data_IF_142425355353
#
_entry.id   IF_142425355353
#
_cell.length_a   1.000
_cell.length_b   1.000
_cell.length_c   1.000
_cell.angle_alpha   90.00
_cell.angle_beta   90.00
_cell.angle_gamma   90.00
#
_symmetry.space_group_name_H-M   'P 1'
#
loop_
_entity.id
_entity.type
_entity.pdbx_description
1 polymer ?
#
# COMPACT_ATOMS: atom_id res chain seq x y z
N UNK A 1 6.93 -51.18 -25.73
CA UNK A 1 6.57 -49.60 -26.12
C UNK A 1 6.32 -48.90 -24.87
N UNK A 2 5.68 -49.46 -23.69
CA UNK A 2 6.05 -48.70 -22.48
C UNK A 2 7.69 -48.49 -21.50
N UNK A 3 8.54 -49.36 -21.98
CA UNK A 3 9.53 -48.56 -21.70
C UNK A 3 10.59 -47.79 -22.43
N UNK A 4 10.13 -47.39 -23.86
CA UNK A 4 10.56 -46.67 -24.84
C UNK A 4 10.35 -45.39 -24.29
N UNK A 5 8.67 -44.91 -23.61
CA UNK A 5 7.99 -43.54 -23.29
C UNK A 5 9.18 -43.09 -21.96
N UNK A 6 9.42 -43.86 -21.02
CA UNK A 6 10.14 -44.05 -19.88
C UNK A 6 11.70 -43.18 -20.33
N UNK A 7 11.82 -43.67 -21.33
CA UNK A 7 13.67 -43.72 -21.50
C UNK A 7 13.31 -41.94 -22.05
N UNK A 8 12.41 -42.00 -22.96
CA UNK A 8 12.61 -40.38 -23.58
C UNK A 8 11.88 -39.52 -22.83
N UNK A 9 11.08 -39.70 -21.55
CA UNK A 9 10.90 -38.83 -20.89
C UNK A 9 12.18 -38.25 -19.66
N UNK A 10 12.29 -39.40 -19.48
CA UNK A 10 14.47 -38.90 -18.68
C UNK A 10 15.32 -38.38 -19.39
N UNK A 11 15.08 -38.51 -21.22
CA UNK A 11 16.14 -38.12 -21.70
C UNK A 11 16.20 -36.15 -22.06
N UNK A 12 14.60 -35.83 -21.55
CA UNK A 12 14.24 -34.20 -21.97
C UNK A 12 14.91 -33.56 -20.67
N UNK A 13 14.88 -34.60 -19.28
CA UNK A 13 15.44 -33.38 -18.14
C UNK A 13 16.98 -33.71 -18.67
N UNK A 14 17.92 -34.16 -19.28
CA UNK A 14 19.06 -33.72 -19.50
C UNK A 14 19.69 -32.99 -20.68
N UNK A 15 18.68 -32.44 -21.10
CA UNK A 15 18.85 -31.21 -22.13
C UNK A 15 18.15 -29.84 -21.89
N UNK A 16 17.51 -30.06 -20.58
CA UNK A 16 17.41 -29.09 -19.46
C UNK A 16 18.69 -27.67 -19.24
N UNK A 17 19.00 -27.13 -20.31
CA UNK A 17 19.85 -25.94 -19.91
C UNK A 17 19.34 -25.05 -18.87
N UNK A 18 19.49 -24.54 -17.52
CA UNK A 18 19.78 -23.45 -16.80
C UNK A 18 19.31 -22.11 -17.30
N UNK A 19 18.07 -21.90 -17.51
CA UNK A 19 17.74 -20.56 -17.86
C UNK A 19 18.16 -19.98 -16.75
N UNK A 20 18.99 -19.15 -16.59
CA UNK A 20 19.51 -18.04 -15.57
C UNK A 20 19.10 -16.58 -16.38
N UNK A 21 18.37 -16.36 -16.64
CA UNK A 21 17.99 -15.15 -16.60
C UNK A 21 18.70 -14.18 -16.15
N UNK A 22 19.82 -13.68 -17.16
CA UNK A 22 20.37 -12.32 -16.43
C UNK A 22 19.52 -10.91 -16.73
N UNK A 23 18.71 -10.83 -16.08
CA UNK A 23 17.99 -9.42 -15.57
C UNK A 23 18.97 -8.61 -15.94
N UNK A 24 18.88 -7.62 -17.22
CA UNK A 24 19.73 -6.62 -17.81
C UNK A 24 18.90 -5.70 -16.87
N UNK A 25 19.07 -4.93 -15.78
CA UNK A 25 18.92 -3.79 -15.24
C UNK A 25 18.92 -2.46 -16.04
N UNK A 26 17.65 -2.02 -16.68
CA UNK A 26 17.94 -0.97 -17.73
C UNK A 26 18.41 0.38 -16.55
N UNK A 27 19.12 1.11 -16.54
CA UNK A 27 19.59 2.65 -16.25
C UNK A 27 18.35 2.94 -15.76
N UNK A 28 17.34 2.88 -15.44
CA UNK A 28 16.26 3.66 -14.89
C UNK A 28 17.20 4.20 -13.86
N UNK A 29 16.85 5.65 -13.77
CA UNK A 29 17.35 6.60 -12.26
C UNK A 29 15.79 6.38 -11.88
N UNK A 30 15.50 5.10 -10.27
CA UNK A 30 14.36 4.94 -9.73
C UNK A 30 14.71 5.99 -9.01
N UNK A 31 14.01 7.01 -9.25
CA UNK A 31 13.72 7.99 -8.27
C UNK A 31 12.55 7.64 -7.01
N UNK A 32 13.67 6.90 -5.98
CA UNK A 32 12.88 6.09 -4.76
C UNK A 32 12.29 7.73 -4.18
N UNK A 33 10.89 7.61 -4.01
CA UNK A 33 10.85 9.00 -3.14
C UNK A 33 10.14 7.90 -1.73
N UNK A 34 11.61 7.51 -1.36
CA UNK A 34 11.23 6.39 0.20
C UNK A 34 10.60 7.77 1.29
N UNK A 35 9.59 7.85 1.54
CA UNK A 35 8.69 8.41 2.85
C UNK A 35 9.23 7.06 3.73
N UNK A 36 10.48 7.70 4.72
CA UNK A 36 10.69 7.27 6.15
C UNK A 36 10.15 7.88 7.08
N UNK A 37 9.33 6.89 8.39
CA UNK A 37 8.90 7.10 9.43
C UNK A 37 9.34 6.19 9.57
N UNK A 38 10.51 6.38 10.77
CA UNK A 38 11.15 5.17 11.28
C UNK A 38 12.30 5.32 12.24
N UNK A 39 13.03 4.79 13.24
CA UNK A 39 13.86 5.47 13.92
C UNK A 39 15.27 5.27 13.23
N UNK A 40 16.15 6.25 13.80
CA UNK A 40 17.73 5.95 12.87
C UNK A 40 18.50 5.40 14.16
N UNK A 41 18.67 4.18 12.98
CA UNK A 41 20.22 3.47 13.31
C UNK A 41 21.27 4.18 12.89
N UNK A 42 22.24 4.29 13.83
CA UNK A 42 22.83 5.14 13.55
C UNK A 42 24.07 4.64 13.00
N UNK A 43 24.27 4.77 11.50
CA UNK A 43 25.35 4.47 11.05
C UNK A 43 26.44 5.95 10.04
N UNK A 44 27.71 5.67 10.12
CA UNK A 44 28.04 7.48 10.32
C UNK A 44 28.25 7.94 8.77
N UNK A 45 28.08 8.65 8.23
CA UNK A 45 28.46 10.13 7.87
C UNK A 45 28.70 10.32 6.28
N UNK A 46 28.08 11.01 5.61
CA UNK A 46 28.47 12.23 4.61
C UNK A 46 27.56 13.59 4.75
N UNK A 47 28.41 14.29 4.79
CA UNK A 47 27.40 15.82 5.02
C UNK A 47 26.96 16.65 3.10
N UNK A 48 25.41 14.80 3.08
CA UNK A 48 25.04 15.79 2.24
C UNK A 48 24.11 17.09 2.55
N UNK A 49 24.29 18.58 2.31
CA UNK A 49 23.31 19.96 2.90
C UNK A 49 22.23 19.74 1.70
N UNK A 50 21.40 17.97 1.92
CA UNK A 50 19.94 18.29 1.98
C UNK A 50 19.38 18.98 2.64
N UNK A 51 19.20 20.41 1.83
CA UNK A 51 18.11 21.24 2.82
C UNK A 51 17.27 20.18 3.35
N UNK A 52 17.16 19.74 4.79
CA UNK A 52 16.17 19.84 5.27
C UNK A 52 14.58 20.38 4.85
N UNK A 53 13.60 20.09 4.44
CA UNK A 53 12.95 20.38 4.11
C UNK A 53 12.28 20.72 5.19
N UNK A 54 11.43 22.13 5.71
CA UNK A 54 10.37 21.84 7.15
C UNK A 54 9.13 21.79 6.60
N UNK A 55 9.68 20.11 7.12
CA UNK A 55 8.39 18.98 6.53
C UNK A 55 7.42 18.99 8.04
N UNK A 56 7.75 20.10 8.77
CA UNK A 56 7.49 19.94 10.47
C UNK A 56 6.47 19.94 11.06
N UNK A 57 5.23 20.54 10.42
CA UNK A 57 3.66 21.02 10.43
C UNK A 57 2.67 19.49 10.67
N UNK A 58 2.34 19.30 11.11
CA UNK A 58 1.07 17.92 10.95
C UNK A 58 -0.09 19.12 10.79
N UNK A 59 -0.75 19.24 10.05
CA UNK A 59 -1.69 19.95 9.58
C UNK A 59 -2.79 19.17 10.48
N UNK A 60 -3.48 17.95 10.35
CA UNK A 60 -4.47 17.24 10.75
C UNK A 60 -4.07 15.69 10.92
N UNK A 61 -4.23 14.87 12.22
CA UNK A 61 -3.91 13.52 12.50
C UNK A 61 -5.65 12.82 12.51
N UNK A 62 -5.65 11.63 12.24
CA UNK A 62 -6.34 10.44 12.52
C UNK A 62 -5.39 9.13 12.80
N UNK A 63 -5.94 8.56 14.37
CA UNK A 63 -5.16 7.56 14.63
C UNK A 63 -6.91 6.47 15.56
N UNK A 64 -7.51 6.99 15.33
CA UNK A 64 -9.05 6.48 16.02
C UNK A 64 -9.37 6.10 17.17
N UNK A 65 -8.08 6.94 18.03
CA UNK A 65 -8.23 6.39 19.75
C UNK A 65 -8.75 7.08 20.06
N UNK A 66 -10.17 8.26 19.50
CA UNK A 66 -10.69 9.10 20.00
C UNK A 66 -12.29 9.23 19.64
N UNK A 67 -12.81 10.88 19.52
CA UNK A 67 -13.85 10.71 19.03
C UNK A 67 -13.89 10.51 17.73
N UNK A 68 -14.86 9.72 17.09
CA UNK A 68 -15.09 9.38 15.71
C UNK A 68 -16.47 9.53 15.11
N UNK A 69 -17.22 10.11 16.36
CA UNK A 69 -18.98 10.75 15.84
C UNK A 69 -18.99 11.88 14.33
N UNK A 70 -17.63 12.40 13.93
CA UNK A 70 -17.72 13.48 12.95
C UNK A 70 -17.39 12.34 11.48
N UNK A 71 -16.71 11.14 11.59
CA UNK A 71 -16.30 10.44 10.54
C UNK A 71 -18.53 9.79 9.98
N UNK A 72 -18.07 9.84 8.25
CA UNK A 72 -18.74 9.09 7.57
C UNK A 72 -18.62 7.84 7.35
N UNK A 73 -19.37 6.77 8.07
CA UNK A 73 -19.00 5.54 8.03
C UNK A 73 -20.44 4.41 7.24
N UNK A 74 -19.86 4.20 6.46
CA UNK A 74 -20.80 3.01 5.47
C UNK A 74 -21.06 1.62 6.64
N UNK A 75 -22.04 0.90 6.43
CA UNK A 75 -22.39 -0.05 7.33
C UNK A 75 -21.23 -1.40 7.31
N UNK A 76 -20.64 -1.69 6.20
CA UNK A 76 -19.56 -2.94 6.24
C UNK A 76 -18.32 -1.97 6.71
N UNK A 77 -17.78 -1.25 7.32
CA UNK A 77 -16.98 -0.99 7.76
C UNK A 77 -17.29 -0.44 9.43
N UNK A 78 -16.35 -1.54 10.26
CA UNK A 78 -16.48 -1.59 11.45
C UNK A 78 -14.63 -1.05 11.96
N UNK A 79 -14.92 -0.28 13.44
CA UNK A 79 -13.78 -0.50 14.28
C UNK A 79 -13.66 -1.74 15.02
N UNK A 80 -12.52 -1.97 14.91
CA UNK A 80 -11.40 -2.94 15.21
C UNK A 80 -9.98 -3.11 16.34
N UNK A 81 -10.03 -3.87 17.48
CA UNK A 81 -9.13 -3.67 18.39
C UNK A 81 -8.56 -5.03 17.98
N UNK A 82 -8.84 -5.91 17.24
CA UNK A 82 -8.03 -6.97 16.87
C UNK A 82 -6.55 -6.89 16.31
N UNK A 83 -6.30 -5.52 14.85
CA UNK A 83 -5.32 -5.10 14.16
C UNK A 83 -5.40 -3.94 14.09
N UNK A 84 -4.80 -3.69 14.33
CA UNK A 84 -4.65 -1.42 14.26
C UNK A 84 -3.14 -1.46 13.73
N UNK A 85 -3.25 -0.26 12.72
CA UNK A 85 -1.90 0.09 12.42
C UNK A 85 -1.40 1.31 13.82
N UNK A 86 -2.51 1.98 14.30
CA UNK A 86 -2.22 3.17 15.51
C UNK A 86 -2.34 2.24 16.66
N UNK A 87 -2.38 2.48 17.75
CA UNK A 87 -1.79 2.08 19.08
C UNK A 87 -2.97 1.19 19.80
N UNK A 88 -4.48 0.75 19.45
CA UNK A 88 -5.39 0.10 19.28
C UNK A 88 -6.42 -0.31 18.51
N UNK A 89 -6.82 1.05 17.96
CA UNK A 89 -7.97 1.33 17.09
C UNK A 89 -7.88 1.26 15.48
N UNK A 90 -8.31 0.16 14.18
CA UNK A 90 -8.26 0.89 13.18
C UNK A 90 -9.52 0.47 12.46
N UNK A 91 -10.25 0.89 11.56
CA UNK A 91 -11.25 0.59 10.81
C UNK A 91 -11.04 -0.69 9.74
N UNK A 92 -11.73 -1.82 9.62
CA UNK A 92 -11.80 -2.56 8.65
C UNK A 92 -12.88 -2.89 8.22
N UNK A 93 -13.20 -3.73 7.08
CA UNK A 93 -14.32 -4.31 6.45
C UNK A 93 -13.90 -5.83 6.58
N UNK A 94 -15.05 -7.08 7.20
CA UNK A 94 -14.43 -8.26 7.09
C UNK A 94 -14.97 -8.90 6.05
N UNK A 95 -14.13 -9.73 6.12
CA UNK A 95 -13.86 -10.66 4.76
C UNK A 95 -15.25 -11.58 4.23
N UNK A 96 -16.21 -11.85 5.11
CA UNK A 96 -17.27 -11.97 4.89
C UNK A 96 -18.36 -11.04 4.18
N UNK A 97 -18.21 -9.87 3.84
CA UNK A 97 -18.50 -8.74 2.94
C UNK A 97 -18.13 -8.70 1.29
N UNK A 98 -19.15 -9.76 0.75
CA UNK A 98 -19.40 -9.73 -0.81
C UNK A 98 -20.20 -9.26 -1.82
N UNK A 99 -20.07 -8.64 -2.47
CA UNK A 99 -20.28 -8.01 -3.24
C UNK A 99 -20.74 -6.23 -3.34
N UNK A 100 -19.59 -5.86 -2.18
CA UNK A 100 -20.13 -4.90 -0.98
C UNK A 100 -19.13 -3.67 -2.00
N UNK A 101 -19.33 -2.41 -1.97
CA UNK A 101 -18.99 -1.43 -2.16
C UNK A 101 -19.14 -0.05 -0.92
N UNK A 102 -18.34 -0.07 -0.01
CA UNK A 102 -18.64 0.83 0.95
C UNK A 102 -17.31 1.69 1.14
N UNK A 103 -17.83 2.73 2.04
CA UNK A 103 -16.58 3.87 1.43
C UNK A 103 -16.77 4.54 3.44
N UNK A 104 -15.41 5.23 3.96
CA UNK A 104 -15.35 5.95 4.85
C UNK A 104 -14.57 6.65 4.67
N UNK A 105 -15.35 8.12 5.12
CA UNK A 105 -14.85 9.15 4.98
C UNK A 105 -15.10 10.11 5.96
N UNK A 106 -13.40 10.95 6.05
CA UNK A 106 -13.15 11.67 7.19
C UNK A 106 -14.03 12.72 7.51
N UNK A 107 -14.24 13.95 8.19
CA UNK A 107 -14.47 15.18 8.36
C UNK A 107 -14.16 16.04 7.12
N UNK A 108 -14.80 17.26 7.08
CA UNK A 108 -14.23 18.38 6.12
C UNK A 108 -12.72 19.05 6.74
N UNK A 109 -12.25 18.32 6.22
CA UNK A 109 -10.55 19.20 6.73
C UNK A 109 -10.23 20.59 6.26
N UNK A 110 -10.06 21.61 7.14
CA UNK A 110 -9.80 22.71 5.98
C UNK A 110 -8.03 22.76 6.55
N UNK A 111 -7.44 22.75 5.03
CA UNK A 111 -6.49 23.11 4.65
C UNK A 111 -5.46 24.32 4.61
N UNK A 112 -4.27 24.61 5.13
CA UNK A 112 -3.75 26.13 4.89
C UNK A 112 -3.51 26.54 3.67
N UNK A 113 -3.78 27.57 2.99
CA UNK A 113 -3.71 28.01 1.83
C UNK A 113 -1.67 28.14 1.81
N UNK A 114 -1.39 27.49 0.63
CA UNK A 114 -0.11 27.54 0.15
C UNK A 114 0.42 28.84 0.40
N UNK A 115 1.89 29.40 0.75
CA UNK A 115 2.16 30.76 0.64
C UNK A 115 3.44 31.24 -0.05
N UNK A 116 4.02 30.20 -0.75
CA UNK A 116 4.75 30.07 -2.03
C UNK A 116 4.69 28.89 -3.03
N UNK A 117 4.97 29.01 -4.12
CA UNK A 117 4.66 28.28 -4.98
C UNK A 117 6.00 26.68 -4.42
N UNK A 118 6.56 26.52 -3.70
CA UNK A 118 7.46 25.63 -3.47
C UNK A 118 6.93 25.05 -2.28
N UNK A 119 5.97 25.12 -1.85
CA UNK A 119 5.13 24.81 -0.71
C UNK A 119 4.10 23.46 -0.95
N UNK A 120 4.38 22.20 -0.39
CA UNK A 120 3.34 21.49 -0.64
C UNK A 120 2.82 20.46 0.69
N UNK A 121 1.43 20.39 0.35
CA UNK A 121 0.57 19.51 1.92
C UNK A 121 0.85 17.81 0.81
N UNK A 122 1.01 17.22 1.89
CA UNK A 122 0.80 15.95 1.64
C UNK A 122 -0.09 15.21 2.64
N UNK A 123 -1.00 14.52 2.05
CA UNK A 123 -2.27 13.55 2.48
C UNK A 123 -0.87 11.91 2.43
N UNK A 124 -1.00 11.60 4.12
CA UNK A 124 -0.43 10.01 4.53
C UNK A 124 -1.82 9.45 5.26
N UNK A 125 -1.47 8.35 4.99
CA UNK A 125 -2.64 7.46 5.42
C UNK A 125 -2.24 5.90 5.22
N UNK A 126 -2.24 4.74 6.49
CA UNK A 126 -1.72 3.24 6.49
C UNK A 126 -3.06 2.63 5.97
N UNK A 127 -2.83 1.42 5.19
CA UNK A 127 -4.05 0.78 4.84
C UNK A 127 -2.75 -0.68 4.66
N UNK A 128 -3.90 -1.94 5.23
CA UNK A 128 -2.99 -3.17 4.93
C UNK A 128 -4.98 -3.53 4.21
N UNK A 129 -4.30 -4.48 3.18
CA UNK A 129 -5.25 -5.01 1.93
C UNK A 129 -4.84 -6.41 2.20
N UNK A 130 -5.67 -7.19 2.36
CA UNK A 130 -5.78 -8.52 2.14
C UNK A 130 -6.68 -9.52 1.11
N UNK A 131 -6.98 -8.97 -0.32
CA UNK A 131 -7.71 -9.31 -1.03
C UNK A 131 -7.89 -10.37 -1.62
N UNK A 132 -8.78 -11.61 -1.72
CA UNK A 132 -8.84 -12.89 -2.14
C UNK A 132 -8.83 -12.54 -3.75
N UNK A 133 -8.88 -11.55 -4.57
CA UNK A 133 -8.85 -11.52 -6.06
C UNK A 133 -8.04 -10.31 -6.11
N UNK A 134 -6.93 -10.21 -6.37
CA UNK A 134 -6.77 -8.66 -6.95
C UNK A 134 -5.52 -8.73 -7.62
N UNK A 135 -5.54 -10.09 -8.38
CA UNK A 135 -4.27 -9.87 -9.76
C UNK A 135 -4.79 -9.89 -10.91
N UNK A 136 -6.00 -9.81 -11.16
CA UNK A 136 -6.00 -9.54 -12.56
C UNK A 136 -6.05 -10.50 -13.47
N UNK A 137 -6.27 -11.56 -13.12
CA UNK A 137 -5.79 -13.10 -14.35
C UNK A 137 -6.95 -13.69 -15.00
N UNK A 138 -8.28 -12.83 -14.86
CA UNK A 138 -9.11 -12.64 -16.23
C UNK A 138 -9.78 -14.14 -16.00
N UNK A 139 -9.79 -14.58 -14.88
CA UNK A 139 -10.50 -16.38 -14.75
C UNK A 139 -12.39 -16.01 -14.29
N UNK A 140 -12.55 -14.79 -14.17
CA UNK A 140 -13.90 -14.53 -14.44
C UNK A 140 -14.58 -14.25 -12.90
N UNK A 141 -13.61 -14.24 -11.83
CA UNK A 141 -14.01 -14.17 -10.58
C UNK A 141 -14.33 -12.18 -10.22
N UNK A 142 -14.54 -11.53 -9.51
CA UNK A 142 -14.99 -10.12 -9.70
C UNK A 142 -13.44 -9.85 -8.82
N UNK A 143 -12.89 -8.67 -9.21
CA UNK A 143 -11.73 -8.10 -9.18
C UNK A 143 -12.12 -7.35 -7.83
N UNK A 144 -11.11 -7.41 -6.20
CA UNK A 144 -11.29 -6.90 -5.66
C UNK A 144 -10.47 -5.71 -6.07
N UNK A 145 -11.29 -4.38 -5.58
CA UNK A 145 -10.03 -3.47 -5.29
C UNK A 145 -11.09 -1.93 -4.17
N UNK A 146 -9.97 -1.22 -3.75
CA UNK A 146 -10.42 0.26 -3.20
C UNK A 146 -9.01 1.36 -3.94
N UNK A 147 -10.04 2.57 -3.70
CA UNK A 147 -9.46 3.61 -3.77
C UNK A 147 -9.46 4.68 -2.89
N UNK A 148 -8.79 5.34 -3.11
CA UNK A 148 -8.84 6.90 -2.10
C UNK A 148 -8.59 8.11 -3.21
N UNK A 149 -9.87 9.16 -2.86
CA UNK A 149 -10.39 9.85 -3.38
C UNK A 149 -10.43 11.59 -2.41
N UNK A 150 -9.92 12.16 -3.09
CA UNK A 150 -10.55 13.60 -2.44
C UNK A 150 -12.41 13.79 -2.65
N UNK A 151 -12.47 13.87 -1.74
CA UNK A 151 -14.37 13.97 -1.65
C UNK A 151 -14.47 15.58 -2.15
N UNK A 152 -15.52 15.65 -2.92
CA UNK A 152 -15.77 17.02 -3.41
C UNK A 152 -17.19 17.46 -2.50
N UNK A 153 -17.17 17.38 -1.49
CA UNK A 153 -18.67 17.81 -0.89
C UNK A 153 -19.17 18.95 -1.46
#
# INVERSE_FOLDING_TARGET
MRSFICILMFSNMLLAKDIVYKIQSPSHQDHQIISIHGAVDQQQQTPNTRSTRDDTTTIWLQDFEGDISDWTVDAAWELTEESSYSPTHSFHIDDDNYDVVASLASPVLSVPALTSENELIKLNFALWVDFPDFDGDGDNYLEDYYWVDIANV
#
